data_IF_469870980983
#
_entry.id   IF_469870980983
#
_cell.length_a   1.000
_cell.length_b   1.000
_cell.length_c   1.000
_cell.angle_alpha   90.00
_cell.angle_beta   90.00
_cell.angle_gamma   90.00
#
_symmetry.space_group_name_H-M   'P 1'
#
loop_
_entity.id
_entity.type
_entity.pdbx_description
1 polymer ?
#
# COMPACT_ATOMS: atom_id res chain seq x y z
N UNK A 1 11.03 12.59 3.21
CA UNK A 1 11.20 11.54 2.18
C UNK A 1 9.98 10.60 2.15
N UNK A 2 9.16 10.67 3.19
CA UNK A 2 8.01 9.79 3.29
C UNK A 2 6.71 10.59 3.17
N UNK A 3 5.64 10.01 2.60
CA UNK A 3 4.33 10.67 2.51
C UNK A 3 3.85 11.13 3.88
N UNK A 4 3.78 10.20 4.81
CA UNK A 4 3.52 10.51 6.18
C UNK A 4 4.70 10.14 7.05
N UNK A 5 4.45 9.66 8.25
CA UNK A 5 5.52 9.17 9.10
C UNK A 5 6.03 7.85 8.53
N UNK A 6 5.09 7.03 8.12
CA UNK A 6 5.40 5.77 7.46
C UNK A 6 5.23 5.93 5.95
N UNK A 7 5.68 4.94 5.20
CA UNK A 7 5.48 4.92 3.76
C UNK A 7 4.20 4.18 3.43
N UNK A 8 3.22 4.87 2.90
CA UNK A 8 1.97 4.23 2.59
C UNK A 8 1.71 4.28 1.10
N UNK A 9 1.12 3.20 0.60
CA UNK A 9 0.90 3.03 -0.83
C UNK A 9 -0.47 2.43 -1.08
N UNK A 10 -1.02 2.70 -2.24
CA UNK A 10 -2.28 2.13 -2.64
C UNK A 10 -2.03 0.83 -3.38
N UNK A 11 -2.45 -0.26 -2.79
CA UNK A 11 -2.20 -1.56 -3.38
C UNK A 11 -3.42 -2.04 -4.14
N UNK A 12 -3.27 -2.16 -5.44
CA UNK A 12 -4.33 -2.68 -6.29
C UNK A 12 -4.21 -4.19 -6.35
N UNK A 13 -5.22 -4.88 -5.86
CA UNK A 13 -5.19 -6.33 -5.76
C UNK A 13 -6.32 -6.94 -6.57
N UNK A 14 -6.02 -7.99 -7.32
CA UNK A 14 -7.03 -8.65 -8.12
C UNK A 14 -7.18 -10.11 -7.69
N UNK A 15 -8.41 -10.57 -7.63
CA UNK A 15 -8.70 -11.92 -7.16
C UNK A 15 -8.52 -12.96 -8.27
N UNK A 16 -7.30 -13.08 -8.78
CA UNK A 16 -6.94 -14.09 -9.78
C UNK A 16 -7.82 -13.96 -11.02
N UNK A 17 -7.82 -12.78 -11.62
CA UNK A 17 -8.60 -12.54 -12.83
C UNK A 17 -10.02 -12.08 -12.53
N UNK A 18 -10.42 -12.20 -11.27
CA UNK A 18 -11.71 -11.71 -10.83
C UNK A 18 -11.62 -10.22 -10.51
N UNK A 19 -12.67 -9.68 -9.90
CA UNK A 19 -12.74 -8.25 -9.64
C UNK A 19 -11.60 -7.81 -8.73
N UNK A 20 -11.18 -6.57 -8.91
CA UNK A 20 -10.04 -6.05 -8.19
C UNK A 20 -10.48 -5.07 -7.11
N UNK A 21 -9.62 -4.88 -6.12
CA UNK A 21 -9.91 -3.99 -5.02
C UNK A 21 -8.64 -3.26 -4.60
N UNK A 22 -8.79 -2.18 -3.85
CA UNK A 22 -7.64 -1.43 -3.39
C UNK A 22 -7.76 -1.06 -1.93
N UNK A 23 -6.64 -1.04 -1.24
CA UNK A 23 -6.64 -0.71 0.18
C UNK A 23 -5.40 0.10 0.53
N UNK A 24 -5.43 0.73 1.69
CA UNK A 24 -4.33 1.58 2.11
C UNK A 24 -3.31 0.75 2.87
N UNK A 25 -2.19 0.48 2.23
CA UNK A 25 -1.16 -0.33 2.85
C UNK A 25 0.02 0.54 3.24
N UNK A 26 0.16 0.77 4.53
CA UNK A 26 1.18 1.65 5.05
C UNK A 26 2.25 0.86 5.80
N UNK A 27 3.50 1.00 5.37
CA UNK A 27 4.61 0.32 6.00
C UNK A 27 5.59 1.36 6.55
N UNK A 28 6.03 1.17 7.78
CA UNK A 28 6.93 2.13 8.41
C UNK A 28 8.38 1.67 8.30
N UNK A 29 9.18 2.37 7.49
CA UNK A 29 10.60 2.04 7.32
C UNK A 29 11.46 2.66 8.41
N UNK A 30 12.46 1.91 8.91
CA UNK A 30 13.33 2.36 10.00
C UNK A 30 14.26 3.50 9.59
N UNK A 31 14.34 3.77 8.30
CA UNK A 31 15.19 4.84 7.80
C UNK A 31 14.37 6.13 7.61
N UNK A 32 13.18 6.15 8.19
CA UNK A 32 12.30 7.30 8.10
C UNK A 32 11.91 7.78 9.48
#
# INVERSE_FOLDING_TARGET
SCPGECNCHWELFCEEGRLCTGYRHCVCPPSC
#
